data_IF_834357425609
#
_entry.id   IF_834357425609
#
_cell.length_a   1.000
_cell.length_b   1.000
_cell.length_c   1.000
_cell.angle_alpha   90.00
_cell.angle_beta   90.00
_cell.angle_gamma   90.00
#
_symmetry.space_group_name_H-M   'P 1'
#
loop_
_entity.id
_entity.type
_entity.pdbx_description
1 polymer ?
#
# COMPACT_ATOMS: atom_id res chain seq x y z
N UNK A 1 49.02 55.50 -5.62
CA UNK A 1 48.73 54.62 -6.77
C UNK A 1 47.32 53.44 -6.27
N UNK A 2 46.24 53.45 -7.14
CA UNK A 2 44.77 53.02 -6.99
C UNK A 2 45.17 51.37 -6.78
N UNK A 3 43.61 51.16 -6.50
CA UNK A 3 43.49 49.30 -6.59
C UNK A 3 43.54 48.73 -5.17
N UNK A 4 42.52 49.13 -4.94
CA UNK A 4 42.17 47.88 -3.76
C UNK A 4 40.44 48.10 -3.40
N UNK A 5 39.85 48.68 -4.20
CA UNK A 5 37.87 48.90 -3.65
C UNK A 5 37.69 47.82 -4.30
N UNK A 6 38.00 47.16 -5.92
CA UNK A 6 37.21 46.69 -7.10
C UNK A 6 37.99 44.90 -6.64
N UNK A 7 38.59 44.62 -5.99
CA UNK A 7 38.80 43.45 -6.11
C UNK A 7 37.96 42.41 -5.24
N UNK A 8 36.96 42.96 -4.34
CA UNK A 8 36.19 42.24 -3.28
C UNK A 8 34.65 41.91 -4.34
N UNK A 9 34.51 42.61 -5.11
CA UNK A 9 33.54 42.68 -5.65
C UNK A 9 33.48 41.26 -7.15
N UNK A 10 34.97 41.62 -7.50
CA UNK A 10 34.94 40.14 -8.30
C UNK A 10 35.20 39.35 -8.42
N UNK A 11 35.97 39.12 -6.57
CA UNK A 11 35.80 37.97 -6.14
C UNK A 11 34.39 37.22 -5.82
N UNK A 12 33.48 38.01 -5.38
CA UNK A 12 32.09 37.80 -5.04
C UNK A 12 30.97 37.23 -6.18
N UNK A 13 31.81 38.14 -7.35
CA UNK A 13 30.84 37.55 -8.95
C UNK A 13 31.56 36.05 -8.94
N UNK A 14 32.93 35.95 -9.28
CA UNK A 14 33.34 35.11 -9.29
C UNK A 14 33.02 33.40 -8.68
N UNK A 15 32.80 33.91 -7.26
CA UNK A 15 31.78 32.72 -6.43
C UNK A 15 30.84 32.40 -6.57
N UNK A 16 30.23 33.34 -7.28
CA UNK A 16 28.43 32.80 -7.54
C UNK A 16 28.54 32.27 -8.81
N UNK A 17 29.64 32.77 -9.50
CA UNK A 17 29.43 31.60 -10.72
C UNK A 17 30.00 30.21 -10.37
N UNK A 18 31.11 29.69 -9.78
CA UNK A 18 31.41 28.81 -9.03
C UNK A 18 30.36 27.92 -8.18
N UNK A 19 28.95 28.58 -7.45
CA UNK A 19 28.28 27.65 -7.28
C UNK A 19 26.93 27.80 -8.25
N UNK A 20 27.46 28.70 -9.16
CA UNK A 20 25.76 27.69 -9.96
C UNK A 20 26.32 26.67 -11.10
N UNK A 21 27.77 26.28 -10.97
CA UNK A 21 28.52 25.55 -12.06
C UNK A 21 28.38 23.99 -11.28
N UNK A 22 28.53 24.00 -10.55
CA UNK A 22 28.58 22.63 -9.74
C UNK A 22 27.39 21.88 -8.79
N UNK A 23 25.96 22.16 -9.08
CA UNK A 23 24.69 21.78 -8.95
C UNK A 23 24.39 20.50 -9.84
N UNK A 24 24.91 19.99 -10.73
CA UNK A 24 24.36 19.40 -11.94
C UNK A 24 25.32 18.19 -11.73
N UNK A 25 26.09 17.94 -10.89
CA UNK A 25 26.93 16.65 -11.03
C UNK A 25 27.58 16.45 -9.48
N UNK A 26 26.49 16.37 -8.42
CA UNK A 26 26.46 15.45 -6.92
C UNK A 26 24.94 15.53 -6.82
N UNK A 27 24.68 14.20 -7.19
CA UNK A 27 23.59 13.26 -6.52
C UNK A 27 23.76 12.43 -6.84
N UNK A 28 24.72 11.83 -6.08
CA UNK A 28 24.99 10.10 -5.82
C UNK A 28 25.91 9.96 -4.64
N UNK A 29 24.58 9.87 -3.80
CA UNK A 29 25.24 8.86 -2.89
C UNK A 29 26.03 9.48 -1.75
N UNK A 30 25.07 10.62 -0.60
CA UNK A 30 25.67 10.04 0.67
C UNK A 30 24.39 10.38 1.27
N UNK A 31 24.54 8.92 2.20
CA UNK A 31 23.84 9.16 3.38
C UNK A 31 24.25 10.28 4.41
N UNK A 32 23.27 11.26 4.76
CA UNK A 32 23.19 11.08 5.96
C UNK A 32 22.32 12.22 7.16
N UNK A 33 21.40 11.59 7.67
CA UNK A 33 20.85 12.54 9.01
C UNK A 33 19.78 13.74 8.48
N UNK A 34 18.28 13.83 8.84
CA UNK A 34 17.76 14.43 9.72
C UNK A 34 15.97 14.30 8.94
N UNK A 35 15.39 13.86 9.31
CA UNK A 35 14.24 13.96 9.72
C UNK A 35 13.50 12.88 10.42
N UNK A 36 13.28 12.71 11.99
CA UNK A 36 12.47 11.76 12.99
C UNK A 36 11.09 12.01 12.33
N UNK A 37 10.96 10.75 11.60
CA UNK A 37 9.30 10.81 11.61
C UNK A 37 9.56 8.67 12.01
N UNK A 38 8.78 8.77 13.26
CA UNK A 38 8.61 7.59 14.07
C UNK A 38 8.20 6.55 12.99
N UNK A 39 8.62 5.03 13.48
CA UNK A 39 7.99 4.49 12.67
C UNK A 39 6.57 4.05 12.75
N UNK A 40 6.41 4.53 11.63
CA UNK A 40 4.10 4.14 11.57
C UNK A 40 4.85 2.38 11.10
N UNK A 41 4.70 2.23 12.20
CA UNK A 41 4.04 0.70 11.53
C UNK A 41 3.70 -0.10 10.22
N UNK A 42 4.39 0.08 9.19
CA UNK A 42 4.35 -0.64 7.72
C UNK A 42 3.57 -1.62 7.78
N UNK A 43 3.81 -2.81 9.06
CA UNK A 43 3.19 -4.00 8.97
C UNK A 43 1.99 -3.77 9.36
N UNK A 44 1.32 -2.61 10.26
CA UNK A 44 -0.09 -2.59 10.21
C UNK A 44 -0.87 -1.51 9.07
N UNK A 45 -0.15 -1.06 7.95
CA UNK A 45 -0.67 -0.72 6.75
C UNK A 45 -0.87 -1.93 5.90
N UNK A 46 0.20 -2.92 5.96
CA UNK A 46 -0.03 -4.14 5.13
C UNK A 46 -0.89 -4.97 5.31
N UNK A 47 -0.68 -4.96 6.72
CA UNK A 47 -2.27 -6.11 7.26
C UNK A 47 -3.46 -5.74 7.01
N UNK A 48 -4.13 -4.49 7.01
CA UNK A 48 -5.38 -3.35 6.64
C UNK A 48 -5.27 -3.95 5.19
N UNK A 49 -4.28 -3.84 4.55
CA UNK A 49 -4.70 -3.82 3.09
C UNK A 49 -4.74 -5.00 2.81
N UNK A 50 -3.92 -6.11 3.00
CA UNK A 50 -4.75 -7.86 2.55
C UNK A 50 -5.81 -7.89 3.38
N UNK A 51 -5.92 -7.40 4.25
CA UNK A 51 -7.85 -7.34 4.84
C UNK A 51 -8.69 -7.25 3.64
N UNK A 52 -8.36 -6.08 3.68
CA UNK A 52 -9.41 -5.41 2.57
C UNK A 52 -9.18 -6.27 1.53
N UNK A 53 -8.31 -6.42 0.87
CA UNK A 53 -8.23 -7.30 -0.30
C UNK A 53 -8.58 -8.78 0.07
N UNK A 54 -8.29 -9.54 1.24
CA UNK A 54 -9.22 -10.99 1.13
C UNK A 54 -11.10 -10.20 1.18
N UNK A 55 -11.54 -9.24 1.95
CA UNK A 55 -12.97 -9.08 1.80
C UNK A 55 -13.37 -8.83 0.64
N UNK A 56 -13.08 -7.94 -0.42
CA UNK A 56 -13.09 -7.62 -1.79
C UNK A 56 -13.04 -9.07 -2.33
N UNK A 57 -11.99 -9.85 -2.26
CA UNK A 57 -12.14 -10.89 -3.12
C UNK A 57 -12.98 -12.10 -2.92
N UNK A 58 -13.54 -11.82 -1.71
CA UNK A 58 -14.80 -13.23 -0.94
C UNK A 58 -15.62 -12.21 -1.48
N UNK A 59 -16.22 -10.81 -2.08
CA UNK A 59 -17.29 -10.43 -2.47
C UNK A 59 -16.94 -10.96 -4.22
N UNK A 60 -16.16 -10.75 -4.59
CA UNK A 60 -15.98 -11.23 -6.05
C UNK A 60 -16.68 -12.57 -6.19
N UNK A 61 -15.87 -13.41 -5.58
CA UNK A 61 -16.46 -15.08 -5.46
C UNK A 61 -17.54 -14.93 -5.18
N UNK A 62 -18.45 -13.95 -4.58
CA UNK A 62 -20.18 -14.37 -4.06
C UNK A 62 -20.74 -13.97 -5.51
N UNK A 63 -20.28 -12.59 -6.43
CA UNK A 63 -20.70 -12.22 -7.48
C UNK A 63 -20.22 -13.60 -8.27
N UNK A 64 -19.14 -13.88 -8.63
CA UNK A 64 -19.34 -14.72 -9.59
C UNK A 64 -20.22 -16.03 -9.98
N UNK A 65 -20.25 -16.49 -8.26
CA UNK A 65 -21.11 -17.41 -8.00
C UNK A 65 -22.49 -17.42 -8.77
N UNK A 66 -23.02 -15.95 -7.96
CA UNK A 66 -24.46 -15.84 -8.63
C UNK A 66 -24.39 -15.09 -10.02
N UNK A 67 -23.69 -14.76 -10.70
CA UNK A 67 -23.53 -14.74 -11.84
C UNK A 67 -23.93 -16.19 -12.87
N UNK A 68 -22.51 -17.05 -12.38
CA UNK A 68 -22.88 -18.73 -13.08
C UNK A 68 -24.40 -18.99 -12.68
N UNK A 69 -24.91 -18.85 -11.64
CA UNK A 69 -25.93 -19.57 -11.58
C UNK A 69 -27.23 -18.93 -12.12
N UNK A 70 -26.95 -17.95 -12.40
CA UNK A 70 -28.13 -16.98 -13.19
C UNK A 70 -28.26 -17.10 -14.50
N UNK A 71 -26.91 -17.37 -14.88
CA UNK A 71 -26.71 -18.01 -16.07
C UNK A 71 -27.25 -19.26 -16.73
N UNK A 72 -26.97 -20.10 -16.17
CA UNK A 72 -27.36 -21.74 -15.37
C UNK A 72 -29.09 -21.84 -15.82
N UNK A 73 -29.48 -20.80 -14.54
CA UNK A 73 -30.96 -21.02 -14.62
C UNK A 73 -31.46 -20.39 -16.01
N UNK A 74 -30.79 -19.36 -16.84
CA UNK A 74 -31.07 -18.62 -18.15
C UNK A 74 -30.71 -19.40 -18.96
N UNK A 75 -30.09 -20.74 -19.06
CA UNK A 75 -30.08 -21.83 -19.81
C UNK A 75 -28.66 -21.32 -20.90
N UNK A 76 -27.77 -20.93 -20.39
CA UNK A 76 -26.13 -20.47 -21.51
C UNK A 76 -25.65 -22.01 -21.17
N UNK A 77 -25.16 -22.60 -22.43
CA UNK A 77 -24.92 -23.91 -22.42
C UNK A 77 -23.33 -23.77 -21.87
N UNK A 78 -22.47 -22.35 -21.99
CA UNK A 78 -21.67 -22.37 -21.53
C UNK A 78 -20.93 -22.38 -19.98
N UNK A 79 -22.03 -22.63 -19.21
CA UNK A 79 -22.28 -22.59 -17.94
C UNK A 79 -22.54 -24.06 -17.45
N UNK A 80 -21.88 -24.89 -16.71
CA UNK A 80 -22.16 -26.28 -16.53
C UNK A 80 -22.93 -25.76 -15.54
N UNK A 81 -24.06 -26.73 -14.70
CA UNK A 81 -24.39 -27.36 -12.81
C UNK A 81 -23.69 -27.69 -12.05
N UNK A 82 -22.50 -27.96 -12.65
CA UNK A 82 -21.14 -28.45 -11.75
C UNK A 82 -20.18 -27.32 -11.63
N UNK A 83 -19.79 -26.68 -12.40
CA UNK A 83 -18.80 -25.14 -12.53
C UNK A 83 -20.07 -24.40 -11.54
N UNK A 84 -21.52 -24.16 -11.40
CA UNK A 84 -22.35 -23.15 -11.12
C UNK A 84 -22.06 -23.67 -9.28
N UNK A 85 -22.30 -25.58 -9.10
CA UNK A 85 -22.08 -25.92 -7.50
C UNK A 85 -20.46 -25.30 -7.22
N UNK A 86 -19.38 -25.97 -7.81
CA UNK A 86 -18.09 -25.75 -7.54
C UNK A 86 -18.22 -24.15 -7.08
N UNK A 87 -18.24 -23.17 -7.93
CA UNK A 87 -18.51 -21.63 -7.67
C UNK A 87 -19.48 -21.29 -6.44
N UNK A 88 -20.17 -21.68 -6.21
CA UNK A 88 -21.04 -21.56 -5.18
C UNK A 88 -20.76 -22.43 -3.60
N UNK A 89 -19.68 -23.60 -3.65
CA UNK A 89 -19.07 -23.75 -2.75
C UNK A 89 -17.75 -22.86 -1.99
N UNK A 90 -17.27 -22.89 -3.32
CA UNK A 90 -16.11 -21.92 -3.17
C UNK A 90 -16.35 -20.33 -2.41
N UNK A 91 -17.64 -20.20 -2.68
CA UNK A 91 -18.01 -18.49 -1.82
C UNK A 91 -18.35 -19.09 -0.65
N UNK A 92 -19.03 -20.33 -0.46
CA UNK A 92 -19.21 -20.46 1.50
C UNK A 92 -17.63 -20.91 1.86
N UNK A 93 -16.74 -21.41 1.34
CA UNK A 93 -15.64 -21.94 2.30
C UNK A 93 -15.14 -20.57 2.06
N UNK A 94 -14.81 -19.82 1.65
CA UNK A 94 -14.30 -18.36 1.39
C UNK A 94 -14.81 -17.47 2.33
N UNK A 95 -16.01 -17.11 2.60
CA UNK A 95 -16.63 -16.73 3.37
C UNK A 95 -16.94 -17.21 4.98
N UNK A 96 -16.43 -18.16 5.25
CA UNK A 96 -16.38 -18.95 6.40
C UNK A 96 -14.72 -18.51 6.56
N UNK A 97 -14.14 -18.66 5.81
CA UNK A 97 -12.49 -18.25 6.27
C UNK A 97 -12.63 -16.62 6.84
N UNK A 98 -13.06 -15.80 6.38
CA UNK A 98 -13.38 -14.79 6.67
C UNK A 98 -13.97 -14.07 7.76
N UNK A 99 -14.44 -14.92 7.77
CA UNK A 99 -15.74 -14.90 9.62
C UNK A 99 -14.17 -15.08 10.32
N UNK A 100 -13.51 -16.38 10.31
CA UNK A 100 -12.72 -16.90 11.23
C UNK A 100 -11.53 -15.42 11.38
N UNK A 101 -11.07 -15.04 10.32
CA UNK A 101 -10.26 -13.81 10.39
C UNK A 101 -10.84 -12.68 11.27
N UNK A 102 -12.26 -11.75 10.97
CA UNK A 102 -13.07 -11.34 11.67
C UNK A 102 -13.06 -11.49 12.96
N UNK A 103 -13.39 -12.87 13.66
CA UNK A 103 -12.97 -13.47 15.06
C UNK A 103 -12.66 -13.34 15.39
N UNK A 104 -10.97 -13.63 14.49
CA UNK A 104 -9.50 -13.10 15.10
C UNK A 104 -9.17 -12.06 15.19
N UNK A 105 -9.67 -11.16 15.01
CA UNK A 105 -9.22 -9.87 14.62
C UNK A 105 -9.99 -8.90 16.02
N UNK A 106 -11.45 -9.04 16.51
CA UNK A 106 -12.31 -8.59 17.16
C UNK A 106 -11.77 -9.04 18.79
N UNK A 107 -11.21 -10.53 18.93
CA UNK A 107 -9.97 -11.17 20.09
C UNK A 107 -9.03 -10.16 20.28
N UNK A 108 -8.16 -10.07 18.85
CA UNK A 108 -6.91 -9.41 19.37
C UNK A 108 -7.46 -7.76 19.75
N UNK A 109 -8.58 -7.06 19.16
CA UNK A 109 -8.65 -5.67 19.59
C UNK A 109 -8.79 -5.88 21.30
N UNK A 110 -9.97 -6.72 21.30
CA UNK A 110 -10.58 -7.18 23.04
C UNK A 110 -9.39 -7.04 24.14
N UNK A 111 -8.47 -8.55 23.43
CA UNK A 111 -7.00 -8.44 24.24
C UNK A 111 -6.12 -7.32 24.53
N UNK A 112 -6.11 -6.51 23.50
CA UNK A 112 -5.43 -5.46 23.66
C UNK A 112 -5.56 -4.19 24.44
N UNK A 113 -7.26 -4.00 24.49
CA UNK A 113 -8.23 -3.82 25.65
C UNK A 113 -8.24 -4.32 26.87
N UNK A 114 -7.97 -5.48 27.41
CA UNK A 114 -8.09 -6.09 28.17
C UNK A 114 -6.49 -6.19 28.89
N UNK A 115 -5.52 -5.98 28.34
CA UNK A 115 -3.98 -5.83 28.95
C UNK A 115 -4.14 -4.60 29.41
N UNK A 116 -3.66 -4.56 31.50
CA UNK A 116 -3.61 -3.86 32.34
C UNK A 116 -2.16 -3.41 31.73
N UNK A 117 -2.64 -1.52 31.55
CA UNK A 117 -1.35 -0.76 31.71
C UNK A 117 -0.50 -0.75 32.95
#
# INVERSE_FOLDING_TARGET
MDIKSNSLYAQMQNMQLEAMGNRASTIKNDNIIGNEVAPVNSSQSDFASMLKQAVNTVNDIQQEAGDKRTRFEMGDRSVTLADTMISASKASVAFEATVQVRNKFVEAYKEIMSMPV
#
